data_IF_965916489378
#
_entry.id   IF_965916489378
#
_cell.length_a   1.000
_cell.length_b   1.000
_cell.length_c   1.000
_cell.angle_alpha   90.00
_cell.angle_beta   90.00
_cell.angle_gamma   90.00
#
_symmetry.space_group_name_H-M   'P 1'
#
loop_
_entity.id
_entity.type
_entity.pdbx_description
1 polymer ?
#
# COMPACT_ATOMS: atom_id res chain seq x y z
N UNK A 1 -6.87 -7.92 -12.93
CA UNK A 1 -7.58 -7.03 -11.96
C UNK A 1 -6.16 -6.21 -11.66
N UNK A 2 -6.54 -4.41 -11.20
CA UNK A 2 -5.64 -3.82 -11.45
C UNK A 2 -6.01 -2.84 -9.87
N UNK A 3 -4.65 -2.84 -8.95
CA UNK A 3 -4.57 -2.61 -7.99
C UNK A 3 -3.13 -1.13 -8.53
N UNK A 4 -3.50 -0.02 -8.00
CA UNK A 4 -2.82 0.92 -7.72
C UNK A 4 -2.18 0.99 -6.04
N UNK A 5 -0.71 1.24 -6.16
CA UNK A 5 0.04 1.90 -4.94
C UNK A 5 0.92 2.62 -4.85
N UNK A 6 0.41 4.13 -4.25
CA UNK A 6 1.58 4.91 -4.14
C UNK A 6 1.83 5.04 -2.68
N UNK A 7 3.33 5.51 -2.96
CA UNK A 7 3.92 5.69 -1.69
C UNK A 7 4.32 7.28 -1.76
N UNK A 8 4.40 7.69 -0.16
CA UNK A 8 4.52 8.96 -0.01
C UNK A 8 5.55 9.18 1.16
N UNK A 9 6.47 9.94 1.05
CA UNK A 9 7.41 10.01 2.64
C UNK A 9 8.43 9.15 2.34
N UNK A 10 8.87 8.41 1.57
CA UNK A 10 9.64 7.11 1.34
C UNK A 10 11.60 7.38 1.44
N UNK A 11 10.88 8.38 0.01
CA UNK A 11 12.55 8.87 -0.57
C UNK A 11 13.12 7.81 -0.93
N UNK A 12 14.71 7.36 -0.73
CA UNK A 12 14.50 6.61 -1.51
C UNK A 12 14.73 5.17 -0.58
N UNK A 13 13.54 4.73 -0.17
CA UNK A 13 13.51 3.99 0.17
C UNK A 13 12.09 2.37 0.08
N UNK A 14 12.33 2.78 -0.88
CA UNK A 14 10.87 2.34 -1.96
C UNK A 14 11.35 0.99 -2.05
N UNK A 15 10.28 -0.27 -1.63
CA UNK A 15 10.84 -1.51 -2.32
C UNK A 15 11.27 -1.78 -3.61
N UNK A 16 12.00 -2.78 -4.28
CA UNK A 16 12.25 -2.84 -5.57
C UNK A 16 11.34 -2.84 -6.67
N UNK A 17 10.18 -3.40 -6.07
CA UNK A 17 8.63 -3.55 -7.23
C UNK A 17 8.63 -2.08 -7.64
N UNK A 18 9.17 -1.41 -6.68
CA UNK A 18 8.42 0.32 -7.51
C UNK A 18 9.60 0.78 -8.75
N UNK A 19 10.70 0.01 -8.56
CA UNK A 19 11.27 0.29 -9.57
C UNK A 19 11.94 1.78 -9.56
N UNK A 20 12.46 1.87 -8.58
CA UNK A 20 12.44 3.52 -7.88
C UNK A 20 11.97 4.34 -8.48
N UNK A 21 10.97 4.21 -8.49
CA UNK A 21 9.57 5.09 -8.53
C UNK A 21 8.60 5.42 -7.41
N UNK A 22 7.33 5.64 -7.45
CA UNK A 22 6.73 5.82 -5.87
C UNK A 22 5.09 5.18 -6.32
N UNK A 23 4.89 4.63 -7.71
CA UNK A 23 3.91 3.96 -7.87
C UNK A 23 3.96 2.64 -8.42
N UNK A 24 2.98 2.02 -8.02
CA UNK A 24 2.76 0.75 -8.24
C UNK A 24 1.64 -0.12 -9.06
N UNK A 25 1.74 -0.46 -9.96
CA UNK A 25 0.44 -1.54 -10.35
C UNK A 25 0.30 -2.65 -10.15
N UNK A 26 -0.31 -2.88 -9.57
CA UNK A 26 -0.22 -4.74 -9.25
C UNK A 26 -1.22 -5.24 -10.14
N UNK A 27 -1.43 -6.41 -10.35
CA UNK A 27 -2.18 -7.65 -11.37
C UNK A 27 -2.89 -8.11 -10.45
N UNK A 28 -3.21 -8.50 -9.38
CA UNK A 28 -4.07 -9.64 -8.63
C UNK A 28 -5.73 -10.20 -8.33
N UNK A 29 -6.09 -11.34 -8.16
CA UNK A 29 -6.79 -11.22 -8.23
C UNK A 29 -7.55 -10.53 -7.17
N UNK A 30 -9.20 -9.63 -7.09
CA UNK A 30 -9.63 -9.19 -6.24
C UNK A 30 -11.29 -9.81 -5.99
N UNK A 31 -12.27 -9.59 -4.97
CA UNK A 31 -11.25 -8.96 -4.37
C UNK A 31 -10.32 -9.32 -3.58
N UNK A 32 -10.02 -8.26 -2.56
CA UNK A 32 -8.62 -8.80 -1.80
C UNK A 32 -8.50 -7.93 -0.35
N UNK A 33 -7.51 -8.36 0.55
CA UNK A 33 -6.89 -7.32 1.81
C UNK A 33 -6.02 -6.29 1.47
N UNK A 34 -5.83 -5.35 2.34
CA UNK A 34 -4.97 -4.55 2.63
C UNK A 34 -3.36 -5.10 2.65
N UNK A 35 -3.67 -6.44 3.38
CA UNK A 35 -2.53 -6.91 3.77
C UNK A 35 -1.94 -7.80 2.60
N UNK A 36 -2.53 -8.47 1.93
CA UNK A 36 -2.61 -9.41 0.76
C UNK A 36 -1.83 -8.06 -0.56
N UNK A 37 -2.01 -6.86 -0.71
CA UNK A 37 -1.58 -6.11 -1.63
C UNK A 37 -0.68 -5.62 -1.21
N UNK A 38 -0.32 -5.15 0.27
CA UNK A 38 1.10 -5.02 0.43
C UNK A 38 2.07 -5.86 0.05
N UNK A 39 1.83 -7.66 0.65
CA UNK A 39 2.81 -8.62 0.39
C UNK A 39 3.02 -8.27 -0.83
N UNK A 40 2.04 -8.69 -1.90
CA UNK A 40 2.29 -8.46 -3.18
C UNK A 40 3.34 -7.50 -3.81
N UNK A 41 3.27 -6.31 -3.07
CA UNK A 41 4.14 -4.93 -2.90
C UNK A 41 5.76 -4.97 -2.37
N UNK A 42 5.78 -6.11 -2.06
CA UNK A 42 7.07 -6.19 -1.38
C UNK A 42 7.38 -5.87 -0.26
N UNK A 43 6.15 -5.32 0.31
CA UNK A 43 6.29 -4.21 1.81
C UNK A 43 5.88 -5.34 2.66
N UNK A 44 7.30 -6.11 3.49
CA UNK A 44 6.64 -7.07 4.13
C UNK A 44 5.91 -6.52 5.95
N UNK A 45 7.00 -5.29 6.05
CA UNK A 45 6.55 -4.33 7.06
C UNK A 45 6.60 -2.94 7.42
N UNK A 46 5.10 -2.99 7.42
CA UNK A 46 4.23 -1.64 7.18
C UNK A 46 4.44 -1.30 8.65
N UNK A 47 5.00 -1.58 10.20
CA UNK A 47 5.19 -0.76 11.16
C UNK A 47 4.92 0.82 10.79
N UNK A 48 3.91 1.65 11.74
CA UNK A 48 4.39 3.13 11.58
C UNK A 48 4.07 4.15 10.20
N UNK A 49 3.33 2.80 9.32
CA UNK A 49 2.87 3.33 8.36
C UNK A 49 1.46 3.50 8.07
N UNK A 50 1.12 4.81 7.19
CA UNK A 50 -0.68 4.97 7.00
C UNK A 50 -0.55 4.71 5.79
N UNK A 51 -1.85 4.19 5.67
CA UNK A 51 -2.45 3.38 4.63
C UNK A 51 -3.97 3.78 4.43
N UNK A 52 -3.92 3.68 3.05
CA UNK A 52 -5.33 4.73 3.03
C UNK A 52 -5.90 4.07 1.78
N UNK A 53 -7.01 4.09 1.18
CA UNK A 53 -7.81 3.21 0.33
C UNK A 53 -8.64 4.75 -0.38
N UNK A 54 -8.16 5.41 -1.27
CA UNK A 54 -8.27 6.61 -1.79
C UNK A 54 -8.62 7.84 -0.81
N UNK A 55 -9.67 8.10 -0.01
CA UNK A 55 -9.94 8.92 0.70
C UNK A 55 -10.32 8.45 1.91
N UNK A 56 -9.89 6.87 2.54
CA UNK A 56 -10.23 6.35 4.06
C UNK A 56 -8.89 5.76 4.12
N UNK A 57 -8.67 6.03 5.42
CA UNK A 57 -7.53 5.88 6.18
C UNK A 57 -8.24 4.37 6.81
N UNK A 58 -7.67 3.35 6.15
CA UNK A 58 -7.38 2.14 7.08
C UNK A 58 -6.64 1.24 7.71
N UNK A 59 -7.36 1.86 9.41
CA UNK A 59 -6.23 1.35 10.67
C UNK A 59 -5.34 0.43 10.48
N UNK A 60 -4.37 0.06 10.89
CA UNK A 60 -3.16 -1.26 10.65
C UNK A 60 -4.46 -3.03 11.36
N UNK A 61 -5.29 -2.48 11.93
CA UNK A 61 -6.02 -3.51 12.87
C UNK A 61 -6.99 -4.03 11.65
N UNK A 62 -7.30 -3.38 10.41
CA UNK A 62 -7.99 -4.21 9.45
C UNK A 62 -7.32 -4.53 8.14
N UNK A 63 -6.28 -4.46 8.20
CA UNK A 63 -5.78 -4.58 7.11
C UNK A 63 -5.25 -6.33 7.06
N UNK A 64 -6.08 -7.18 7.76
CA UNK A 64 -6.62 -8.44 7.31
C UNK A 64 -7.97 -8.38 7.13
N UNK A 65 -8.91 -7.66 7.20
CA UNK A 65 -10.50 -7.35 7.05
C UNK A 65 -10.91 -7.12 6.02
N UNK A 66 -10.30 -5.96 5.81
CA UNK A 66 -11.05 -4.27 5.13
C UNK A 66 -10.74 -5.28 3.63
N UNK A 67 -12.11 -4.85 2.55
CA UNK A 67 -11.50 -5.12 0.98
C UNK A 67 -11.09 -4.27 0.11
N UNK A 68 -10.27 -4.49 -0.83
CA UNK A 68 -9.74 -3.86 -2.05
C UNK A 68 -10.73 -4.41 -2.95
N UNK A 69 -10.70 -3.98 -4.19
CA UNK A 69 -11.81 -3.90 -4.96
C UNK A 69 -10.94 -3.64 -6.43
N UNK A 70 -10.99 -4.25 -7.29
CA UNK A 70 -10.45 -3.86 -8.62
C UNK A 70 -10.26 -1.97 -9.40
N UNK A 71 -8.91 -2.11 -9.14
CA UNK A 71 -8.89 -0.46 -9.54
C UNK A 71 -9.04 0.52 -8.32
N UNK A 72 -8.82 0.02 -7.06
CA UNK A 72 -8.53 0.74 -5.99
C UNK A 72 -7.20 1.18 -6.33
N UNK A 73 -6.95 2.80 -5.27
CA UNK A 73 -6.01 3.10 -5.30
C UNK A 73 -5.56 3.04 -3.92
N UNK A 74 -4.39 2.39 -3.80
CA UNK A 74 -3.94 2.88 -2.30
C UNK A 74 -2.62 3.45 -1.83
N UNK A 75 -2.55 4.55 -0.86
CA UNK A 75 -1.59 4.72 -0.62
C UNK A 75 -1.26 4.82 0.69
N UNK A 76 0.10 4.75 0.72
CA UNK A 76 0.94 4.24 1.89
C UNK A 76 2.14 5.51 2.40
N UNK A 77 1.85 6.18 3.40
CA UNK A 77 2.55 7.18 4.09
C UNK A 77 3.40 6.66 4.87
N UNK A 78 4.56 7.10 5.04
CA UNK A 78 5.56 7.59 6.64
C UNK A 78 4.94 8.25 7.11
N UNK A 79 4.30 7.92 8.34
CA UNK A 79 4.27 8.74 9.60
C UNK A 79 5.00 9.22 10.32
N UNK A 80 7.13 8.67 10.12
CA UNK A 80 7.45 9.18 10.59
C UNK A 80 7.97 10.08 10.10
N UNK A 81 8.03 11.37 10.17
CA UNK A 81 8.44 12.16 9.70
C UNK A 81 9.36 12.91 10.44
N UNK A 82 10.71 12.61 9.91
CA UNK A 82 11.75 13.11 10.36
C UNK A 82 11.82 13.09 11.66
N UNK A 83 11.07 12.80 11.86
CA UNK A 83 11.08 12.10 13.02
C UNK A 83 11.83 12.69 14.25
#
# INVERSE_FOLDING_TARGET
MSIEIKLFGFGGDAPPAFNNGNRLELDIATPTTPRAVLRAAGIEDASGLVLMNTDQVIPAGQWDDAIVNDRDCLTLLSAFEGG
#
